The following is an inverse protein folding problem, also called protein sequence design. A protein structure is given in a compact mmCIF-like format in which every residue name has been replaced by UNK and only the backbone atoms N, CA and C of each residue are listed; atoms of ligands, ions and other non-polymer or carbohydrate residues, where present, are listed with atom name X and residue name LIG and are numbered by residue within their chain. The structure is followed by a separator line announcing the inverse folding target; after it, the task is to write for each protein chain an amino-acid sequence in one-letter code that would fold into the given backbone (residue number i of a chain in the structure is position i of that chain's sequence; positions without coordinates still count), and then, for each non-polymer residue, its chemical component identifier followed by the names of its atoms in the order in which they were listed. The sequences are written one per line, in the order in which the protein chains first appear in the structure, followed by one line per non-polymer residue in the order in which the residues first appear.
data_IF_918846948219
#
_entry.id   IF_918846948219
#
_cell.length_a   1.000
_cell.length_b   1.000
_cell.length_c   1.000
_cell.angle_alpha   90.00
_cell.angle_beta   90.00
_cell.angle_gamma   90.00
#
_symmetry.space_group_name_H-M   'P 1'
#
loop_
_entity.id
_entity.type
_entity.pdbx_description
1 polymer ?
#
# COMPACT_ATOMS: atom_id res chain seq x y z
N UNK A 1 0.03 13.04 -3.35
CA UNK A 1 0.53 12.15 -2.41
C UNK A 1 -0.16 11.62 -1.70
N UNK A 2 -0.62 10.20 -1.85
CA UNK A 2 -1.59 9.13 -1.11
C UNK A 2 -0.79 9.12 0.54
N UNK A 3 -1.30 8.82 1.43
CA UNK A 3 -0.92 8.35 2.97
C UNK A 3 -1.56 7.04 2.77
N UNK A 4 -0.57 6.15 2.93
CA UNK A 4 -1.67 4.83 2.84
C UNK A 4 -0.95 3.86 3.84
N UNK A 5 -1.52 2.74 4.63
CA UNK A 5 -1.27 1.78 5.55
C UNK A 5 -2.21 0.75 5.60
N UNK A 6 -1.61 -0.25 6.09
CA UNK A 6 -2.38 -1.38 6.47
C UNK A 6 -2.99 -1.05 8.03
N UNK A 7 -3.91 -2.39 8.37
CA UNK A 7 -4.66 -2.69 9.55
C UNK A 7 -3.97 -1.92 11.11
N UNK A 8 -2.99 -2.56 11.34
CA UNK A 8 -1.85 -2.06 12.10
C UNK A 8 -1.53 -0.58 12.58
N UNK A 9 -1.45 0.06 11.44
CA UNK A 9 -1.40 1.69 11.22
C UNK A 9 -2.54 2.65 11.09
N UNK A 10 -3.41 2.22 10.97
CA UNK A 10 -4.57 2.93 10.10
C UNK A 10 -4.60 4.04 11.00
N UNK A 11 -4.77 4.21 12.05
CA UNK A 11 -4.81 5.34 13.64
C UNK A 11 -3.45 6.70 12.96
N UNK A 12 -2.52 6.28 13.21
CA UNK A 12 -0.83 6.74 12.52
C UNK A 12 -1.27 7.55 11.34
N UNK A 13 -1.59 6.69 10.68
CA UNK A 13 -2.05 7.00 8.49
C UNK A 13 -3.08 8.40 8.83
N UNK A 14 -4.13 7.76 9.60
CA UNK A 14 -5.10 8.51 9.39
C UNK A 14 -5.26 10.25 10.16
N UNK A 15 -3.89 10.26 11.36
CA UNK A 15 -3.74 11.39 11.71
C UNK A 15 -2.39 12.32 10.88
N UNK A 16 -1.73 11.21 10.20
CA UNK A 16 -0.87 12.22 9.54
C UNK A 16 -1.24 12.46 8.35
N UNK A 17 -2.25 12.42 7.70
CA UNK A 17 -2.50 12.55 5.98
C UNK A 17 -3.11 14.12 6.29
N UNK A 18 -3.89 14.64 7.40
CA UNK A 18 -4.07 15.91 7.70
C UNK A 18 -3.18 16.95 7.51
N UNK A 19 -2.26 17.00 8.39
CA UNK A 19 -0.90 17.54 8.53
C UNK A 19 -0.18 17.63 7.13
N UNK A 20 -0.42 16.08 6.24
CA UNK A 20 0.52 16.69 5.37
C UNK A 20 -0.55 17.16 4.15
N UNK A 21 -1.40 17.44 4.34
CA UNK A 21 -2.78 17.78 3.34
C UNK A 21 -3.28 16.52 2.23
N UNK A 22 -3.10 15.55 2.58
CA UNK A 22 -2.57 14.40 1.62
C UNK A 22 -4.65 13.51 2.12
N UNK A 23 -4.38 12.63 0.96
CA UNK A 23 -5.58 11.97 1.20
C UNK A 23 -5.33 10.35 1.70
N UNK A 24 -5.66 9.65 2.64
CA UNK A 24 -5.59 8.65 3.33
C UNK A 24 -6.34 7.38 2.19
N UNK A 25 -5.54 6.48 2.24
CA UNK A 25 -5.69 5.10 1.88
C UNK A 25 -5.77 4.29 2.57
N UNK A 26 -7.05 3.04 2.72
CA UNK A 26 -6.42 2.15 3.70
C UNK A 26 -6.64 0.69 2.85
N UNK A 27 -4.93 -0.06 2.60
CA UNK A 27 -4.56 -1.29 1.75
C UNK A 27 -5.45 -2.41 2.41
N UNK A 28 -6.22 -2.95 1.62
CA UNK A 28 -6.32 -4.28 2.34
C UNK A 28 -5.35 -5.14 3.18
N UNK A 29 -5.28 -5.69 3.88
CA UNK A 29 -4.25 -6.49 4.80
C UNK A 29 -5.19 -7.48 5.66
N UNK A 30 -5.06 -8.57 5.76
CA UNK A 30 -5.55 -9.40 6.51
C UNK A 30 -4.61 -11.12 6.12
N UNK A 31 -5.08 -12.51 6.85
CA UNK A 31 -4.33 -13.18 7.02
C UNK A 31 -5.18 -14.46 6.63
N UNK A 32 -4.73 -15.81 5.84
CA UNK A 32 -5.18 -16.44 5.74
C UNK A 32 -5.34 -17.50 7.07
N UNK A 33 -6.46 -18.16 6.86
CA UNK A 33 -6.18 -19.48 7.50
C UNK A 33 -5.26 -20.18 8.49
N UNK A 34 -4.03 -20.73 7.68
CA UNK A 34 -2.89 -21.33 7.32
C UNK A 34 -2.02 -19.86 7.72
N UNK A 35 -2.24 -18.67 8.37
CA UNK A 35 -1.24 -17.91 8.83
C UNK A 35 -0.78 -16.77 7.52
N UNK A 36 -0.82 -17.07 6.58
CA UNK A 36 -0.17 -16.24 5.03
C UNK A 36 -0.81 -15.25 5.26
N UNK A 37 0.09 -14.17 4.93
CA UNK A 37 -0.26 -12.59 4.49
C UNK A 37 -0.96 -11.88 3.73
N UNK A 38 -2.00 -11.55 2.95
CA UNK A 38 -2.73 -10.66 1.71
C UNK A 38 -2.62 -9.61 1.91
N UNK A 39 -2.05 -8.88 1.16
CA UNK A 39 -2.26 -7.17 1.06
C UNK A 39 -2.91 -7.20 -0.55
N UNK A 40 -3.54 -6.30 -0.74
CA UNK A 40 -4.09 -5.41 -2.14
C UNK A 40 -4.72 -4.22 -1.92
N UNK A 41 -3.85 -3.35 -2.67
CA UNK A 41 -4.07 -1.67 -3.21
C UNK A 41 -5.39 -1.95 -4.03
N UNK A 42 -6.59 -0.93 -2.96
CA UNK A 42 -7.85 -0.96 -3.47
C UNK A 42 -7.79 -0.33 -5.24
N UNK A 43 -9.13 -1.42 -5.99
CA UNK A 43 -9.31 -0.56 -7.13
C UNK A 43 -9.23 0.89 -7.36
N UNK A 44 -10.31 1.77 -6.59
CA UNK A 44 -10.49 3.09 -6.86
C UNK A 44 -9.10 3.88 -6.35
N UNK A 45 -8.31 3.21 -5.72
CA UNK A 45 -6.92 3.44 -5.25
C UNK A 45 -5.97 3.81 -6.19
N UNK A 46 -5.77 2.48 -7.74
CA UNK A 46 -4.82 2.76 -8.41
C UNK A 46 -4.32 4.47 -8.63
N UNK A 47 -5.27 5.09 -9.10
CA UNK A 47 -5.04 6.49 -9.77
C UNK A 47 -4.23 7.38 -8.41
N UNK A 48 -4.82 7.49 -7.56
CA UNK A 48 -4.19 7.59 -6.35
C UNK A 48 -2.68 7.77 -6.50
N UNK A 49 -2.15 5.86 -6.23
CA UNK A 49 -1.18 5.49 -5.71
C UNK A 49 0.17 6.16 -7.25
N UNK A 50 -0.68 6.12 -8.06
CA UNK A 50 -0.08 6.19 -9.16
C UNK A 50 0.48 7.90 -9.46
N UNK A 51 -0.50 8.65 -9.46
CA UNK A 51 -0.64 10.12 -9.44
C UNK A 51 0.71 11.07 -8.79
N UNK A 52 0.86 10.88 -7.62
CA UNK A 52 1.93 11.37 -6.96
C UNK A 52 2.76 10.39 -6.30
N UNK A 53 3.93 10.63 -5.47
CA UNK A 53 4.95 9.86 -4.31
C UNK A 53 3.57 9.77 -3.18
N UNK A 54 4.00 7.77 -2.82
CA UNK A 54 3.13 7.54 -1.77
C UNK A 54 3.76 7.47 -0.76
N UNK A 55 3.05 7.78 0.70
CA UNK A 55 3.66 7.61 2.11
C UNK A 55 3.07 5.95 2.51
N UNK A 56 3.53 5.30 2.66
CA UNK A 56 3.26 3.98 3.62
C UNK A 56 4.05 3.77 5.08
N UNK A 57 2.66 4.54 6.26
CA UNK A 57 2.93 3.87 6.98
C UNK A 57 2.79 2.48 8.16
N UNK A 58 4.07 1.91 8.56
CA UNK A 58 3.72 0.81 8.93
C UNK A 58 4.63 0.55 9.78
N UNK A 59 4.08 -0.32 10.69
CA UNK A 59 4.77 -0.77 12.26
C UNK A 59 5.30 -1.96 11.70
N UNK A 60 6.72 -2.48 12.12
CA UNK A 60 7.61 -3.32 11.76
C UNK A 60 7.90 -4.22 13.00
N UNK A 61 6.93 -4.17 13.93
CA UNK A 61 7.05 -5.48 15.15
C UNK A 61 5.81 -5.69 15.65
N UNK A 62 5.73 -6.77 15.96
CA UNK A 62 6.67 -7.72 16.09
C UNK A 62 7.03 -8.34 14.36
N UNK A 63 7.80 -9.11 14.70
CA UNK A 63 9.08 -9.59 13.59
C UNK A 63 7.16 -10.13 11.94
N UNK A 64 6.33 -10.75 12.49
CA UNK A 64 4.71 -10.73 11.32
C UNK A 64 4.93 -8.89 10.92
N UNK A 65 4.69 -8.18 11.59
CA UNK A 65 4.73 -6.85 10.90
C UNK A 65 6.11 -6.55 9.74
N UNK A 66 7.30 -7.12 9.60
CA UNK A 66 7.86 -6.80 8.57
C UNK A 66 7.37 -7.36 7.66
N UNK A 67 7.52 -8.87 7.56
CA UNK A 67 6.50 -9.42 6.31
C UNK A 67 5.48 -9.21 5.38
N UNK A 68 4.51 -8.36 6.78
CA UNK A 68 3.24 -7.67 5.88
C UNK A 68 4.09 -5.59 5.33
N UNK A 69 4.86 -5.81 6.19
CA UNK A 69 5.35 -4.21 5.28
C UNK A 69 6.18 -4.64 3.90
N UNK A 70 6.24 -5.85 4.34
CA UNK A 70 7.25 -5.87 2.95
C UNK A 70 6.28 -6.49 1.63
N UNK A 71 5.07 -7.05 1.95
CA UNK A 71 3.77 -7.38 1.15
C UNK A 71 3.43 -5.84 0.51
N UNK A 72 3.02 -4.87 1.48
CA UNK A 72 2.54 -3.89 1.03
C UNK A 72 3.45 -2.95 0.37
N UNK A 73 5.29 -3.10 0.56
CA UNK A 73 5.60 -2.14 -0.15
C UNK A 73 5.41 -2.85 -1.70
N UNK A 74 5.96 -3.89 -2.00
CA UNK A 74 5.57 -4.66 -3.20
C UNK A 74 4.42 -4.59 -3.93
N UNK A 75 3.19 -4.72 -3.39
CA UNK A 75 1.82 -4.83 -3.68
C UNK A 75 1.89 -2.87 -4.51
N UNK A 76 2.44 -2.14 -3.56
CA UNK A 76 2.45 -0.42 -3.96
C UNK A 76 3.36 -0.42 -5.44
N UNK A 77 4.88 -1.01 -5.01
CA UNK A 77 5.51 -1.18 -5.79
C UNK A 77 4.74 -1.69 -7.88
N UNK A 78 4.51 -2.87 -7.43
CA UNK A 78 3.65 -3.06 -8.41
C UNK A 78 2.91 -2.38 -9.20
N UNK A 79 1.69 -1.79 -8.50
CA UNK A 79 0.94 -0.47 -9.23
C UNK A 79 1.45 0.25 -9.88
N UNK A 80 2.69 1.15 -9.16
CA UNK A 80 3.28 1.99 -9.93
C UNK A 80 3.49 1.48 -11.04
N UNK A 81 4.70 0.55 -10.65
CA UNK A 81 5.36 -0.40 -12.24
C UNK A 81 4.42 -0.64 -13.40
N UNK A 82 3.15 -0.52 -13.09
CA UNK A 82 1.63 -0.83 -13.78
C UNK A 82 2.02 -2.66 -14.39
N UNK A 83 2.33 -3.22 -13.12
CA UNK A 83 2.56 -4.56 -12.88
C UNK A 83 1.20 -4.97 -12.43
N UNK A 84 0.09 -5.10 -12.94
CA UNK A 84 -1.45 -5.21 -12.63
C UNK A 84 -2.04 -6.72 -12.90
N UNK A 85 -1.13 -7.40 -13.82
CA UNK A 85 -1.29 -8.68 -14.24
C UNK A 85 -2.47 -9.37 -12.74
N UNK A 86 -3.65 -10.03 -13.61
CA UNK A 86 -3.88 -10.61 -12.32
C UNK A 86 -5.17 -12.10 -13.34
N UNK A 87 -5.05 -12.94 -12.52
CA UNK A 87 -6.42 -14.33 -13.37
C UNK A 87 -7.18 -14.34 -13.89
N UNK A 88 -8.18 -13.23 -13.39
CA UNK A 88 -9.48 -13.13 -13.71
C UNK A 88 -9.60 -12.36 -15.14
N UNK A 89 -8.00 -11.49 -15.37
CA UNK A 89 -8.03 -10.70 -17.03
C UNK A 89 -8.73 -9.58 -16.66
N UNK A 90 -9.15 -9.28 -15.52
CA UNK A 90 -10.40 -7.73 -15.01
C UNK A 90 -9.48 -6.87 -14.95
N UNK A 91 -9.79 -5.42 -15.54
CA UNK A 91 -8.78 -4.13 -15.12
C UNK A 91 -7.75 -4.15 -15.99
N UNK A 92 -7.09 -3.17 -15.57
CA UNK A 92 -6.00 -2.91 -16.44
C UNK A 92 -4.52 -3.88 -16.16
N UNK A 93 -4.56 -4.94 -17.41
CA UNK A 93 -3.10 -5.79 -16.58
C UNK A 93 -2.01 -5.15 -17.32
N UNK A 94 -1.97 -4.32 -17.79
CA UNK A 94 -0.29 -3.12 -17.96
C UNK A 94 -0.76 -2.03 -17.90
N UNK A 95 -0.10 -1.12 -17.09
CA UNK A 95 0.14 0.13 -17.35
C UNK A 95 1.80 1.33 -17.35
N UNK A 96 1.55 1.96 -17.90
CA UNK A 96 2.91 2.60 -17.74
C UNK A 96 3.15 2.87 -16.52
N UNK A 97 4.67 2.33 -16.37
CA UNK A 97 5.90 3.14 -15.30
C UNK A 97 5.65 4.29 -14.71
N UNK A 98 5.29 4.48 -13.63
CA UNK A 98 5.00 5.92 -12.95
C UNK A 98 6.68 6.29 -12.45
N UNK A 99 7.38 5.43 -12.12
CA UNK A 99 9.01 5.42 -11.62
C UNK A 99 8.59 5.31 -10.03
N UNK A 100 9.61 5.79 -9.44
CA UNK A 100 9.89 6.00 -7.82
C UNK A 100 8.90 6.72 -6.83
N UNK A 101 9.21 6.70 -5.47
CA UNK A 101 7.99 7.95 -5.19
C UNK A 101 7.16 6.77 -4.06
N UNK A 102 7.91 5.78 -3.08
CA UNK A 102 7.49 4.92 -2.17
C UNK A 102 8.38 5.23 -0.82
N UNK A 103 7.27 5.90 -0.12
CA UNK A 103 8.18 6.09 1.21
C UNK A 103 7.62 5.56 2.31
N UNK A 104 8.76 5.05 3.15
CA UNK A 104 8.12 4.08 4.32
C UNK A 104 8.45 5.12 5.79
N UNK A 105 7.47 5.06 6.09
CA UNK A 105 7.43 5.69 7.83
C UNK A 105 6.98 4.80 8.55
N UNK A 106 8.22 4.47 9.54
CA UNK A 106 7.78 3.44 10.31
C UNK A 106 7.67 4.23 12.01
N UNK A 107 6.19 4.22 12.43
CA UNK A 107 6.44 5.23 13.84
C UNK A 107 6.43 3.56 14.90
N UNK A 108 7.85 4.73 15.80
CA UNK A 108 7.61 3.69 16.89
C UNK A 108 6.93 4.18 18.26
#
# INVERSE_FOLDING_TARGET
MPVVSGSSSREVAQTLSPHLGMQYVELVSRRFPDGEGYVRVPEDAIDAVRSEATVLVSNTYPDSGVLQTILMLKALRDVRRGELSNVKGIEPQKMSDVGSGLYLAIPY
#
